data_IF_421410615871
#
_entry.id   IF_421410615871
#
_cell.length_a   1.000
_cell.length_b   1.000
_cell.length_c   1.000
_cell.angle_alpha   90.00
_cell.angle_beta   90.00
_cell.angle_gamma   90.00
#
_symmetry.space_group_name_H-M   'P 1'
#
loop_
_entity.id
_entity.type
_entity.pdbx_description
1 polymer ?
#
# COMPACT_ATOMS: atom_id res chain seq x y z
N UNK A 1 -53.82 -14.34 23.50
CA UNK A 1 -52.44 -14.27 22.47
C UNK A 1 -51.33 -13.35 23.08
N UNK A 2 -50.45 -13.28 23.94
CA UNK A 2 -49.71 -12.39 24.61
C UNK A 2 -48.87 -12.18 23.06
N UNK A 3 -48.59 -10.60 22.88
CA UNK A 3 -47.25 -10.35 21.79
C UNK A 3 -46.34 -9.54 22.66
N UNK A 4 -45.24 -10.75 22.55
CA UNK A 4 -43.67 -10.04 23.06
C UNK A 4 -43.33 -9.55 21.35
N UNK A 5 -42.22 -9.05 22.11
CA UNK A 5 -40.72 -8.39 21.68
C UNK A 5 -41.02 -7.38 20.60
N UNK A 6 -40.34 -6.38 20.19
CA UNK A 6 -38.85 -6.22 20.91
C UNK A 6 -38.24 -4.84 21.29
N UNK A 7 -37.83 -4.56 22.49
CA UNK A 7 -36.95 -3.33 22.29
C UNK A 7 -35.91 -2.89 21.41
N UNK A 8 -36.26 -2.07 20.86
CA UNK A 8 -35.41 -1.13 19.91
C UNK A 8 -33.95 -0.70 20.64
N UNK A 9 -32.79 -1.54 20.47
CA UNK A 9 -31.66 -0.64 20.94
C UNK A 9 -31.25 0.64 20.08
N UNK A 10 -31.21 1.81 20.20
CA UNK A 10 -30.77 3.06 19.47
C UNK A 10 -29.12 2.54 19.57
N UNK A 11 -28.73 2.10 18.72
CA UNK A 11 -27.03 1.99 18.33
C UNK A 11 -26.89 3.48 17.93
N UNK A 12 -26.57 4.04 18.53
CA UNK A 12 -25.84 5.96 18.17
C UNK A 12 -25.34 5.63 17.42
N UNK A 13 -25.86 5.73 15.89
CA UNK A 13 -24.96 6.00 14.87
C UNK A 13 -23.83 7.61 14.82
N UNK A 14 -22.76 6.70 15.17
CA UNK A 14 -21.35 7.55 14.84
C UNK A 14 -21.34 7.72 13.22
N UNK A 15 -21.66 8.79 12.62
CA UNK A 15 -22.00 8.91 11.61
C UNK A 15 -20.44 10.11 11.73
N UNK A 16 -19.13 9.40 11.55
CA UNK A 16 -17.83 10.30 11.51
C UNK A 16 -18.03 10.83 10.03
N UNK A 17 -19.19 12.16 10.39
CA UNK A 17 -18.66 13.17 8.98
C UNK A 17 -17.50 13.29 9.01
N UNK A 18 -16.35 12.93 8.29
CA UNK A 18 -15.34 13.57 7.91
C UNK A 18 -15.81 14.28 6.87
N UNK A 19 -15.21 15.79 7.02
CA UNK A 19 -15.54 17.02 6.40
C UNK A 19 -14.12 16.48 5.41
N UNK A 20 -14.12 16.03 4.15
CA UNK A 20 -13.59 15.29 3.36
C UNK A 20 -12.96 16.15 1.73
N UNK A 21 -12.85 17.41 2.56
CA UNK A 21 -11.66 17.81 1.30
C UNK A 21 -10.16 17.40 1.68
N UNK A 22 -10.08 16.56 1.09
CA UNK A 22 -8.50 15.61 0.50
C UNK A 22 -7.78 16.70 0.19
N UNK A 23 -6.86 17.23 0.78
CA UNK A 23 -5.60 18.16 -0.19
C UNK A 23 -4.91 17.13 -1.02
N UNK A 24 -4.23 17.76 -1.66
CA UNK A 24 -3.18 17.01 -2.64
C UNK A 24 -2.29 16.69 -1.65
N UNK A 25 -1.96 17.16 -0.54
CA UNK A 25 -0.84 16.32 0.17
C UNK A 25 -1.32 15.23 1.18
N UNK A 26 -2.61 15.27 2.01
CA UNK A 26 -3.23 14.22 2.30
C UNK A 26 -3.48 13.16 1.11
N UNK A 27 -3.74 13.33 -0.02
CA UNK A 27 -4.50 12.40 -1.22
C UNK A 27 -2.40 11.55 -1.34
N UNK A 28 -1.50 12.61 -1.29
CA UNK A 28 -0.11 11.56 -1.86
C UNK A 28 0.28 11.05 -0.72
N UNK A 29 0.11 11.09 0.74
CA UNK A 29 0.46 10.61 2.45
C UNK A 29 -0.13 9.34 2.22
N UNK A 30 -1.62 9.28 2.07
CA UNK A 30 -2.69 7.71 1.36
C UNK A 30 -2.08 7.53 0.50
N UNK A 31 -1.40 7.75 -0.34
CA UNK A 31 -0.88 6.49 -1.93
C UNK A 31 0.57 6.46 -1.22
N UNK A 32 1.28 7.50 -0.43
CA UNK A 32 2.31 6.39 0.52
C UNK A 32 2.28 5.16 1.26
N UNK A 33 0.83 5.36 2.13
CA UNK A 33 0.63 4.14 2.88
C UNK A 33 0.00 3.43 2.41
N UNK A 34 -0.63 3.41 1.21
CA UNK A 34 -1.47 2.11 0.50
C UNK A 34 0.29 1.69 -0.21
N UNK A 35 1.27 2.30 -0.54
CA UNK A 35 2.23 1.55 -1.05
C UNK A 35 2.97 0.63 -0.20
N UNK A 36 3.13 1.21 1.02
CA UNK A 36 3.81 0.55 2.13
C UNK A 36 3.08 -0.87 2.15
N UNK A 37 1.31 -1.02 2.46
CA UNK A 37 0.69 -1.60 2.43
C UNK A 37 1.02 -2.96 1.59
N UNK A 38 0.63 -2.51 0.29
CA UNK A 38 0.79 -3.09 -0.80
C UNK A 38 2.40 -3.81 -0.71
N UNK A 39 3.44 -3.42 -0.71
CA UNK A 39 4.66 -3.95 -0.69
C UNK A 39 4.85 -5.03 0.76
N UNK A 40 4.40 -4.51 1.67
CA UNK A 40 4.35 -5.69 2.68
C UNK A 40 3.84 -6.51 2.73
N UNK A 41 3.00 -6.76 1.96
CA UNK A 41 1.83 -7.60 1.81
C UNK A 41 2.98 -8.78 0.10
N UNK A 42 3.17 -8.13 -0.38
CA UNK A 42 3.94 -8.63 -1.31
C UNK A 42 4.81 -9.69 -0.64
N UNK A 43 6.00 -8.84 0.32
CA UNK A 43 7.34 -9.75 1.30
C UNK A 43 6.46 -10.89 1.76
N UNK A 44 5.23 -11.23 2.48
CA UNK A 44 4.54 -12.16 2.75
C UNK A 44 4.54 -12.91 2.00
N UNK A 45 3.79 -12.32 0.72
CA UNK A 45 3.60 -13.50 0.06
C UNK A 45 4.72 -14.70 -0.89
N UNK A 46 5.89 -13.41 -1.01
CA UNK A 46 7.29 -13.95 -1.33
C UNK A 46 7.83 -14.69 -0.34
N UNK A 47 7.28 -15.11 0.89
CA UNK A 47 7.39 -16.04 2.13
C UNK A 47 8.84 -14.78 2.17
N UNK A 48 8.79 -13.63 2.36
CA UNK A 48 10.13 -12.80 3.61
C UNK A 48 10.14 -13.46 4.74
N UNK A 49 11.34 -12.75 5.65
CA UNK A 49 11.23 -12.77 7.12
C UNK A 49 10.85 -11.10 7.19
N UNK A 50 10.65 -10.91 8.63
CA UNK A 50 10.06 -9.38 8.75
C UNK A 50 11.05 -8.65 8.45
N UNK A 51 12.27 -9.27 8.85
CA UNK A 51 13.73 -8.25 9.19
C UNK A 51 14.52 -8.65 7.77
N UNK A 52 14.18 -9.11 6.53
CA UNK A 52 14.98 -9.07 5.28
C UNK A 52 14.85 -7.67 4.65
N UNK A 53 16.00 -7.17 4.23
CA UNK A 53 15.80 -6.15 3.32
C UNK A 53 15.81 -5.92 1.87
N UNK A 54 15.42 -5.41 1.43
CA UNK A 54 14.95 -5.78 0.09
C UNK A 54 15.24 -4.85 -1.39
N UNK A 55 15.09 -4.59 -2.40
CA UNK A 55 14.99 -3.73 -3.63
C UNK A 55 13.06 -3.73 -3.89
N UNK A 56 12.64 -2.90 -4.03
CA UNK A 56 11.51 -2.58 -4.39
C UNK A 56 11.62 -1.66 -5.76
N UNK A 57 11.14 -2.40 -6.85
CA UNK A 57 10.82 -2.19 -8.35
C UNK A 57 9.17 -1.69 -8.40
N UNK A 58 9.01 -0.55 -9.15
CA UNK A 58 7.92 0.01 -9.13
C UNK A 58 7.74 0.37 -10.95
N UNK A 59 6.39 0.01 -11.20
CA UNK A 59 5.89 0.35 -12.61
C UNK A 59 4.95 0.94 -12.28
N UNK A 60 4.25 2.07 -13.03
CA UNK A 60 2.74 2.69 -12.48
C UNK A 60 2.56 4.12 -13.14
N UNK A 61 1.74 4.70 -12.88
CA UNK A 61 0.96 6.25 -13.24
C UNK A 61 2.41 7.01 -12.64
N UNK A 62 2.56 8.17 -13.47
CA UNK A 62 3.21 9.42 -13.48
C UNK A 62 2.98 9.92 -11.81
N UNK A 63 1.72 9.91 -11.14
CA UNK A 63 1.87 10.33 -9.77
C UNK A 63 2.47 9.63 -8.99
N UNK A 64 2.80 8.53 -9.19
CA UNK A 64 3.98 7.54 -8.32
C UNK A 64 5.51 7.99 -8.18
N UNK A 65 5.72 8.37 -9.04
CA UNK A 65 6.64 9.47 -9.00
C UNK A 65 7.15 10.26 -7.98
N UNK A 66 6.25 11.37 -8.37
CA UNK A 66 5.88 12.07 -7.50
C UNK A 66 5.81 12.29 -5.58
N UNK A 67 4.95 10.99 -5.69
CA UNK A 67 4.77 10.44 -4.34
C UNK A 67 5.91 9.67 -3.76
N UNK A 68 6.71 8.87 -4.24
CA UNK A 68 8.28 8.23 -4.12
C UNK A 68 9.08 9.31 -4.20
N UNK A 69 9.04 9.91 -4.91
CA UNK A 69 10.50 11.39 -4.69
C UNK A 69 9.88 11.97 -3.01
N UNK A 70 8.73 12.46 -2.61
CA UNK A 70 8.08 13.00 -1.47
C UNK A 70 8.51 11.93 -0.31
N UNK A 71 7.96 10.85 -0.36
CA UNK A 71 7.39 10.05 0.74
C UNK A 71 8.84 9.00 0.56
N UNK A 72 9.48 8.68 -0.13
CA UNK A 72 10.60 7.17 -0.75
C UNK A 72 11.23 7.03 0.16
N UNK A 73 11.51 7.78 1.79
CA UNK A 73 12.41 7.59 2.45
C UNK A 73 11.50 7.02 3.73
N UNK A 74 9.95 7.09 4.10
CA UNK A 74 9.15 6.34 4.53
C UNK A 74 8.75 5.31 3.93
N UNK A 75 8.40 5.00 2.66
CA UNK A 75 8.44 3.63 1.80
C UNK A 75 8.99 2.42 2.53
N UNK A 76 10.70 3.11 2.14
CA UNK A 76 11.75 2.64 2.49
C UNK A 76 11.86 1.93 3.74
N UNK A 77 11.71 3.24 4.77
CA UNK A 77 11.91 2.50 6.20
C UNK A 77 10.98 1.42 6.74
N UNK A 78 9.22 1.80 6.03
CA UNK A 78 8.28 0.55 6.60
C UNK A 78 8.64 -0.68 5.61
N UNK A 79 9.55 -0.51 5.03
CA UNK A 79 9.30 -1.71 3.90
C UNK A 79 10.61 -2.41 3.67
N UNK A 80 11.39 -1.99 4.94
CA UNK A 80 13.10 -2.44 4.57
C UNK A 80 13.39 -2.30 3.55
N UNK A 81 12.99 -1.38 2.76
CA UNK A 81 13.77 -1.56 1.29
C UNK A 81 14.93 -0.24 1.47
N UNK A 82 16.41 -0.92 0.48
CA UNK A 82 17.05 -0.28 0.62
C UNK A 82 16.91 0.94 -0.54
N UNK A 83 16.54 0.24 -1.99
CA UNK A 83 16.10 0.96 -3.45
C UNK A 83 14.61 0.77 -3.63
N UNK A 84 14.07 1.61 -4.01
CA UNK A 84 12.87 2.21 -4.85
C UNK A 84 13.29 2.62 -6.56
N UNK A 85 13.67 1.40 -6.95
CA UNK A 85 13.65 1.38 -8.63
C UNK A 85 12.46 1.14 -9.88
N UNK A 86 12.53 2.25 -10.09
CA UNK A 86 11.10 2.80 -11.24
C UNK A 86 12.00 1.60 -12.46
N UNK A 87 10.91 1.10 -13.35
CA UNK A 87 10.74 -0.04 -13.72
C UNK A 87 11.09 -1.76 -13.12
N UNK A 88 11.18 -3.14 -14.50
CA UNK A 88 10.83 -4.29 -13.89
C UNK A 88 12.21 -4.49 -13.46
N UNK A 89 12.48 -5.50 -12.83
CA UNK A 89 13.95 -6.54 -12.23
C UNK A 89 14.36 -6.74 -13.00
N UNK A 90 15.36 -6.96 -12.86
CA UNK A 90 16.33 -7.99 -13.68
C UNK A 90 15.89 -9.07 -13.92
N UNK A 91 15.94 -9.56 -14.83
CA UNK A 91 15.27 -10.87 -15.57
C UNK A 91 16.56 -11.72 -14.49
N UNK A 92 15.47 -13.03 -14.19
CA UNK A 92 16.45 -14.24 -13.66
C UNK A 92 16.53 -13.88 -12.21
N UNK A 93 16.83 -12.69 -11.47
CA UNK A 93 17.28 -12.29 -9.92
C UNK A 93 16.19 -13.24 -9.09
N UNK A 94 15.21 -13.66 -9.11
CA UNK A 94 13.81 -13.80 -8.68
C UNK A 94 13.61 -13.49 -7.98
N UNK A 95 12.79 -12.28 -8.21
CA UNK A 95 12.34 -11.36 -7.92
C UNK A 95 10.51 -11.46 -8.08
N UNK A 96 10.02 -11.46 -6.34
CA UNK A 96 8.39 -11.51 -6.46
C UNK A 96 7.93 -10.69 -7.62
N UNK A 97 6.80 -10.82 -8.24
CA UNK A 97 6.75 -9.87 -9.25
C UNK A 97 4.98 -9.79 -9.04
N UNK A 98 4.15 -8.71 -8.57
CA UNK A 98 2.66 -8.54 -9.16
C UNK A 98 2.26 -7.79 -9.26
N UNK A 99 0.92 -7.68 -10.93
CA UNK A 99 0.06 -6.54 -11.32
C UNK A 99 -1.16 -6.19 -10.38
N UNK A 100 -1.29 -4.86 -9.83
CA UNK A 100 -2.27 -4.56 -9.24
C UNK A 100 -3.04 -3.20 -10.08
N UNK A 101 -4.34 -3.12 -9.17
CA UNK A 101 -4.65 -1.77 -9.97
C UNK A 101 -4.07 -0.92 -8.47
N UNK A 102 -4.22 0.52 -8.71
CA UNK A 102 -4.26 1.48 -7.77
C UNK A 102 -4.85 2.56 -8.34
N UNK A 103 -5.98 3.35 -8.11
CA UNK A 103 -7.30 3.65 -7.97
C UNK A 103 -8.22 3.50 -9.56
N UNK A 104 -8.12 2.19 -10.03
CA UNK A 104 -7.75 1.51 -11.40
C UNK A 104 -6.84 1.65 -11.95
N UNK A 105 -5.76 2.45 -12.07
CA UNK A 105 -4.77 2.58 -13.23
C UNK A 105 -3.51 1.06 -12.91
N UNK A 106 -2.52 1.01 -13.92
CA UNK A 106 -2.01 -0.20 -13.45
C UNK A 106 -0.92 -0.13 -12.54
N UNK A 107 -0.74 -0.80 -11.74
CA UNK A 107 0.79 -0.91 -11.15
C UNK A 107 1.42 -2.14 -10.99
N UNK A 108 2.40 -1.97 -11.14
CA UNK A 108 3.05 -3.53 -11.43
C UNK A 108 3.87 -3.28 -9.88
N UNK A 109 4.44 -4.07 -9.05
CA UNK A 109 5.43 -3.83 -7.78
C UNK A 109 6.25 -5.28 -8.05
N UNK A 110 7.76 -5.15 -7.61
CA UNK A 110 8.37 -6.57 -7.30
C UNK A 110 9.58 -5.85 -6.48
N UNK A 111 9.71 -7.23 -5.60
CA UNK A 111 10.38 -7.00 -4.33
C UNK A 111 11.44 -8.40 -4.44
N UNK A 112 12.59 -7.48 -4.16
CA UNK A 112 13.88 -8.59 -4.57
C UNK A 112 14.40 -8.61 -3.18
N UNK A 113 14.88 -9.99 -2.51
CA UNK A 113 15.34 -9.98 -1.27
C UNK A 113 16.77 -10.00 -1.34
N UNK A 114 17.54 -8.81 -0.86
CA UNK A 114 18.71 -8.61 -0.52
C UNK A 114 19.62 -10.00 0.31
N UNK A 115 20.62 -10.52 0.15
CA UNK A 115 21.10 -11.73 1.31
C UNK A 115 22.07 -10.54 2.17
#
# INVERSE_FOLDING_TARGET
ALQHDATAEDDAGYTVAVDTVITPELAEEGLARELVHRIQSLRRAAGFDISDHITTYYQGPPRLQAVLQRHGDYVRQETLSEELVEGAPPTGAGAHTEAQKLDGEPLTLAVLRRS
#
